data_IF_106075719589
#
_entry.id   IF_106075719589
#
_cell.length_a   1.000
_cell.length_b   1.000
_cell.length_c   1.000
_cell.angle_alpha   90.00
_cell.angle_beta   90.00
_cell.angle_gamma   90.00
#
_symmetry.space_group_name_H-M   'P 1'
#
loop_
_entity.id
_entity.type
_entity.pdbx_description
1 polymer ?
#
# COMPACT_ATOMS: atom_id res chain seq x y z
N UNK A 1 25.81 0.76 0.21
CA UNK A 1 24.50 0.85 -0.21
C UNK A 1 23.61 1.41 0.72
N UNK A 2 23.01 2.01 0.29
CA UNK A 2 22.15 3.29 1.70
C UNK A 2 20.77 1.59 1.57
N UNK A 3 20.69 1.02 3.17
CA UNK A 3 19.35 -0.27 3.37
C UNK A 3 18.04 0.59 2.78
N UNK A 4 17.62 -0.47 2.06
CA UNK A 4 15.74 -0.20 1.37
C UNK A 4 15.22 -1.23 2.23
N UNK A 5 14.07 -0.57 2.54
CA UNK A 5 12.99 -1.23 2.97
C UNK A 5 11.83 -2.11 1.79
N UNK A 6 12.10 -3.57 2.35
CA UNK A 6 11.28 -4.32 1.18
C UNK A 6 10.06 -4.54 2.11
N UNK A 7 9.54 -3.73 3.11
CA UNK A 7 8.05 -4.36 3.98
C UNK A 7 7.00 -4.08 3.60
N UNK A 8 6.82 -3.42 2.67
CA UNK A 8 5.34 -2.48 1.96
C UNK A 8 5.64 -3.21 0.69
N UNK A 9 6.30 -3.48 -0.01
CA UNK A 9 6.90 -4.53 -1.29
C UNK A 9 6.35 -5.90 -1.01
N UNK A 10 6.37 -6.25 -0.02
CA UNK A 10 6.68 -7.87 0.79
C UNK A 10 4.75 -7.70 1.18
N UNK A 11 4.28 -6.63 1.40
CA UNK A 11 3.05 -6.54 2.40
C UNK A 11 1.54 -6.35 1.19
N UNK A 12 2.68 -5.62 -0.15
CA UNK A 12 1.59 -5.59 -1.25
C UNK A 12 0.76 -6.63 -2.02
N UNK A 13 1.90 -7.92 -2.01
CA UNK A 13 1.91 -9.38 -2.58
C UNK A 13 1.44 -10.30 -1.76
N UNK A 14 1.72 -10.26 -0.53
CA UNK A 14 1.61 -11.08 0.74
C UNK A 14 -0.41 -11.70 1.16
N UNK A 15 -0.32 -12.80 0.62
CA UNK A 15 -1.69 -13.42 0.47
C UNK A 15 -1.92 -14.13 2.50
N UNK A 16 -1.78 -13.69 3.44
CA UNK A 16 -2.08 -14.16 4.78
C UNK A 16 -2.91 -14.12 5.76
N UNK A 17 -3.78 -12.82 5.14
CA UNK A 17 -4.78 -12.49 5.71
C UNK A 17 -5.91 -11.66 5.31
N UNK A 18 -7.27 -11.96 5.17
CA UNK A 18 -8.01 -10.78 3.94
C UNK A 18 -8.00 -9.52 4.93
N UNK A 19 -8.57 -8.48 4.37
CA UNK A 19 -8.68 -7.22 5.02
C UNK A 19 -9.67 -6.58 3.97
N UNK A 20 -10.35 -5.25 4.27
CA UNK A 20 -11.81 -4.44 3.99
C UNK A 20 -11.54 -3.96 3.73
N UNK A 21 -11.65 -3.05 2.64
CA UNK A 21 -11.71 -1.88 2.07
C UNK A 21 -13.20 -1.27 1.08
N UNK A 22 -13.98 -0.32 1.35
CA UNK A 22 -15.32 -0.14 0.91
C UNK A 22 -16.04 -1.01 0.58
N UNK A 23 -16.37 -2.09 1.63
CA UNK A 23 -16.94 -3.41 1.76
C UNK A 23 -16.50 -4.50 0.83
N UNK A 24 -15.59 -3.98 0.33
CA UNK A 24 -15.02 -5.17 -0.56
C UNK A 24 -13.52 -5.88 0.51
N UNK A 25 -13.60 -7.42 0.43
CA UNK A 25 -12.70 -8.01 1.11
C UNK A 25 -11.65 -8.13 0.04
N UNK A 26 -10.27 -8.19 0.21
CA UNK A 26 -9.21 -8.27 -0.66
C UNK A 26 -8.17 -9.19 0.42
N UNK A 27 -7.56 -9.69 -0.15
CA UNK A 27 -6.23 -11.11 0.19
C UNK A 27 -4.99 -10.29 -0.14
N UNK A 28 -4.55 -9.69 -1.20
CA UNK A 28 -3.50 -9.29 -1.18
C UNK A 28 -3.96 -7.60 -1.87
N UNK A 29 -3.15 -7.00 -1.05
CA UNK A 29 -2.79 -4.99 -1.00
C UNK A 29 -2.97 -4.79 -3.03
N UNK A 30 -2.42 -5.61 -3.71
CA UNK A 30 -2.47 -5.52 -5.14
C UNK A 30 -3.53 -5.72 -5.28
N UNK A 31 -4.36 -6.44 -5.10
CA UNK A 31 -5.20 -6.70 -6.07
C UNK A 31 -6.53 -5.67 -5.58
N UNK A 32 -6.06 -5.21 -3.96
CA UNK A 32 -6.82 -3.86 -3.61
C UNK A 32 -6.37 -2.33 -4.26
N UNK A 33 -5.22 -2.04 -4.57
CA UNK A 33 -4.61 -1.79 -5.45
C UNK A 33 -5.76 -1.69 -7.30
N UNK A 34 -5.23 -1.85 -7.71
CA UNK A 34 -5.62 -2.80 -8.88
C UNK A 34 -7.03 -2.78 -9.04
N UNK A 35 -7.46 -3.15 -8.16
CA UNK A 35 -9.49 -2.60 -8.00
C UNK A 35 -9.63 -1.10 -8.00
N UNK A 36 -9.03 -0.38 -6.89
CA UNK A 36 -9.26 0.79 -6.63
C UNK A 36 -8.71 1.82 -7.77
N UNK A 37 -7.12 1.47 -8.67
CA UNK A 37 -6.73 1.88 -9.73
C UNK A 37 -8.14 1.98 -11.21
N UNK A 38 -8.25 1.11 -11.20
CA UNK A 38 -9.33 0.71 -11.99
C UNK A 38 -10.98 1.55 -12.09
N UNK A 39 -11.19 1.66 -10.72
CA UNK A 39 -12.40 2.58 -10.62
C UNK A 39 -12.20 3.70 -10.43
N UNK A 40 -11.38 4.01 -10.36
CA UNK A 40 -10.61 6.16 -10.33
C UNK A 40 -10.44 5.96 -11.89
N UNK A 41 -10.01 5.23 -12.63
CA UNK A 41 -9.68 5.07 -14.10
C UNK A 41 -10.77 5.91 -15.32
N UNK A 42 -12.33 5.93 -14.50
CA UNK A 42 -13.30 6.28 -15.47
C UNK A 42 -12.98 8.37 -15.30
N UNK A 43 -12.70 8.15 -13.89
CA UNK A 43 -12.16 9.70 -14.06
C UNK A 43 -11.02 10.62 -14.41
N UNK A 44 -10.19 9.94 -14.97
CA UNK A 44 -8.97 9.55 -15.95
C UNK A 44 -9.62 10.05 -17.24
N UNK A 45 -10.47 8.95 -17.55
CA UNK A 45 -11.26 9.61 -19.34
C UNK A 45 -11.87 10.83 -19.09
N UNK A 46 -12.72 11.24 -18.26
CA UNK A 46 -12.83 12.99 -17.86
C UNK A 46 -12.17 14.06 -17.55
N UNK A 47 -11.37 13.54 -17.80
CA UNK A 47 -10.12 14.62 -17.14
C UNK A 47 -9.64 15.54 -15.99
N UNK A 48 -10.43 14.82 -15.14
CA UNK A 48 -10.42 15.05 -13.62
C UNK A 48 -8.96 14.66 -12.75
N UNK A 49 -8.39 13.71 -13.33
CA UNK A 49 -7.26 13.20 -12.50
C UNK A 49 -6.75 12.76 -13.13
N UNK A 50 -4.91 12.75 -13.13
CA UNK A 50 -3.90 12.28 -13.52
C UNK A 50 -3.88 10.76 -13.38
N UNK A 51 -3.58 9.39 -13.85
CA UNK A 51 -3.09 8.15 -14.13
C UNK A 51 -1.97 8.25 -12.99
N UNK A 52 -0.87 9.20 -12.74
CA UNK A 52 0.00 9.23 -11.56
C UNK A 52 -1.00 9.74 -10.50
N UNK A 53 -1.87 10.22 -10.41
CA UNK A 53 -2.60 10.52 -9.14
C UNK A 53 -3.97 9.57 -8.94
N UNK A 54 -3.88 8.87 -9.68
CA UNK A 54 -5.04 7.33 -9.10
C UNK A 54 -3.92 6.42 -8.58
N UNK A 55 -3.20 6.34 -9.09
CA UNK A 55 -1.45 5.56 -8.78
C UNK A 55 -1.38 5.93 -7.23
N UNK A 56 -1.10 6.94 -6.86
CA UNK A 56 -0.71 7.56 -5.48
C UNK A 56 -1.75 6.97 -5.02
N UNK A 57 -3.28 7.65 -5.00
CA UNK A 57 -4.49 7.79 -4.48
C UNK A 57 -4.48 5.78 -3.66
N UNK A 58 -4.35 4.96 -4.95
CA UNK A 58 -4.58 3.61 -5.01
C UNK A 58 -3.39 2.95 -4.27
N UNK A 59 -2.09 3.26 -4.39
CA UNK A 59 -0.92 2.84 -3.44
C UNK A 59 -1.37 3.20 -1.90
N UNK A 60 -1.95 4.76 -1.85
CA UNK A 60 -1.92 4.30 -0.58
C UNK A 60 -3.33 4.08 0.26
N UNK A 61 -4.29 4.56 -0.19
CA UNK A 61 -5.39 3.52 0.42
C UNK A 61 -5.55 1.63 0.56
N UNK A 62 -4.97 1.30 -0.31
CA UNK A 62 -4.62 -0.40 -0.32
C UNK A 62 -3.72 -0.64 0.34
N UNK A 63 -2.43 0.18 0.93
CA UNK A 63 -1.51 -0.52 1.98
C UNK A 63 -2.16 -0.13 3.26
N UNK A 64 -2.47 1.10 3.40
CA UNK A 64 -3.41 2.00 4.47
C UNK A 64 -3.66 1.44 4.91
N UNK A 65 -5.17 0.83 4.27
CA UNK A 65 -6.03 -0.29 4.24
C UNK A 65 -5.62 -1.67 5.44
N UNK A 66 -4.95 -2.21 4.35
CA UNK A 66 -4.05 -3.27 4.68
C UNK A 66 -3.55 -3.51 6.18
N UNK A 67 -2.93 -2.16 6.20
CA UNK A 67 -2.26 -1.59 7.47
C UNK A 67 -3.01 -1.80 8.79
N UNK A 68 -4.68 -1.28 8.66
CA UNK A 68 -5.37 -1.04 9.37
C UNK A 68 -5.91 -2.12 10.14
N UNK A 69 -6.18 -3.09 9.02
CA UNK A 69 -6.45 -4.68 9.48
C UNK A 69 -5.64 -5.55 10.29
N UNK A 70 -4.30 -5.32 9.17
CA UNK A 70 -3.60 -6.34 10.17
C UNK A 70 -2.64 -6.18 11.08
N UNK A 71 -2.34 -6.55 12.50
CA UNK A 71 -1.56 -6.44 13.04
C UNK A 71 -0.30 -6.97 12.59
N UNK A 72 0.15 -7.53 11.79
CA UNK A 72 1.06 -8.74 11.41
C UNK A 72 2.11 -7.23 10.48
N UNK A 73 1.23 -6.70 9.82
CA UNK A 73 1.77 -5.26 8.85
C UNK A 73 2.21 -4.43 9.34
N UNK A 74 1.18 -3.90 10.82
CA UNK A 74 1.89 -2.62 11.71
C UNK A 74 3.03 -3.43 12.63
N UNK A 75 3.15 -4.42 13.03
CA UNK A 75 4.49 -4.79 13.57
C UNK A 75 5.55 -4.77 12.56
N UNK A 76 5.74 -5.43 11.17
CA UNK A 76 6.63 -4.99 10.28
C UNK A 76 6.79 -3.70 9.91
N UNK A 77 5.81 -3.19 10.04
CA UNK A 77 6.41 -1.29 9.93
C UNK A 77 7.01 -0.94 10.96
N UNK A 78 6.56 -1.19 12.17
CA UNK A 78 7.08 -0.67 13.75
C UNK A 78 8.74 -0.84 13.66
N UNK A 79 8.95 -2.22 13.06
CA UNK A 79 10.36 -2.90 13.05
C UNK A 79 10.83 -2.68 12.03
N UNK A 80 10.59 -2.22 10.89
CA UNK A 80 11.50 -1.48 10.05
C UNK A 80 11.84 0.15 9.83
N UNK A 81 13.01 -0.04 10.36
CA UNK A 81 13.73 1.36 10.56
C UNK A 81 13.92 2.53 9.20
N UNK A 82 13.88 1.71 8.29
CA UNK A 82 14.27 2.64 6.77
C UNK A 82 12.48 2.59 6.32
N UNK A 83 11.53 2.50 6.56
CA UNK A 83 10.14 2.51 6.16
C UNK A 83 10.18 3.42 5.00
N UNK A 84 10.60 4.48 5.88
CA UNK A 84 10.09 6.01 5.30
C UNK A 84 11.40 7.12 4.75
N UNK A 85 12.19 6.20 4.67
CA UNK A 85 13.58 6.48 4.15
C UNK A 85 13.25 7.02 1.94
N UNK A 86 11.94 6.30 2.03
CA UNK A 86 11.61 6.99 0.08
C UNK A 86 12.31 5.63 -0.95
N UNK A 87 13.82 4.72 -0.23
CA UNK A 87 13.69 3.93 -1.12
C UNK A 87 13.32 2.68 -0.55
N UNK A 88 12.03 2.01 -1.48
CA UNK A 88 12.00 0.66 -1.24
C UNK A 88 11.82 -0.46 -2.15
N UNK A 89 12.21 -1.50 -2.07
CA UNK A 89 12.12 -2.34 -3.06
C UNK A 89 10.73 -2.44 -3.67
N UNK A 90 10.69 -2.70 -5.17
CA UNK A 90 9.52 -3.00 -5.56
C UNK A 90 8.78 -3.97 -5.73
N UNK A 91 7.67 -4.55 -5.52
CA UNK A 91 7.02 -5.80 -5.02
C UNK A 91 7.18 -6.36 -6.41
N UNK A 92 7.11 -7.83 -5.84
CA UNK A 92 7.14 -8.74 -6.85
C UNK A 92 5.99 -9.38 -7.69
N UNK A 93 5.58 -8.54 -8.82
CA UNK A 93 4.32 -8.67 -9.98
C UNK A 93 4.88 -9.91 -10.87
N UNK A 94 5.77 -10.61 -10.78
CA UNK A 94 6.12 -11.53 -11.70
C UNK A 94 5.23 -12.39 -11.85
N UNK A 95 3.75 -12.98 -10.99
CA UNK A 95 2.99 -13.93 -11.16
C UNK A 95 2.06 -13.22 -11.74
N UNK A 96 1.73 -11.89 -11.78
CA UNK A 96 0.75 -11.18 -11.91
C UNK A 96 0.92 -10.83 -13.47
N UNK A 97 -0.40 -11.02 -14.63
CA UNK A 97 -0.46 -11.04 -15.79
C UNK A 97 -0.87 -9.10 -15.93
N UNK A 98 -0.26 -9.02 -16.87
CA UNK A 98 0.28 -7.16 -17.48
C UNK A 98 -1.30 -6.59 -17.84
N UNK A 99 -0.92 -5.32 -16.48
CA UNK A 99 -2.07 -4.56 -16.80
C UNK A 99 -1.08 -3.24 -16.77
N UNK A 100 -2.81 -2.44 -16.91
CA UNK A 100 -2.00 -0.74 -17.19
C UNK A 100 -1.72 -0.44 -15.45
N UNK A 101 -2.66 -1.19 -14.25
CA UNK A 101 -2.33 -0.77 -13.20
C UNK A 101 -0.90 -1.47 -12.57
N UNK A 102 -0.58 -2.72 -12.96
CA UNK A 102 0.67 -3.66 -12.93
C UNK A 102 2.35 -2.60 -13.18
N UNK A 103 1.77 -1.62 -14.68
CA UNK A 103 2.87 -0.79 -15.51
C UNK A 103 2.86 0.66 -14.35
N UNK A 104 1.71 1.15 -14.41
CA UNK A 104 1.53 2.09 -13.31
C UNK A 104 2.03 2.42 -12.23
N UNK A 105 1.98 0.97 -11.18
CA UNK A 105 2.49 1.20 -9.69
C UNK A 105 4.36 0.46 -10.28
N UNK A 106 4.55 0.01 -10.82
CA UNK A 106 6.10 -0.53 -11.25
C UNK A 106 6.25 1.25 -11.66
N UNK A 107 5.81 1.98 -12.42
CA UNK A 107 6.07 3.24 -12.41
C UNK A 107 6.66 4.37 -11.39
N UNK A 108 5.73 4.07 -11.06
CA UNK A 108 5.39 5.60 -9.78
C UNK A 108 5.29 4.41 -8.02
N UNK A 109 5.81 3.63 -8.32
CA UNK A 109 6.36 2.82 -7.04
C UNK A 109 7.36 4.33 -6.39
N UNK A 110 8.39 4.29 -6.70
CA UNK A 110 9.46 5.26 -5.76
C UNK A 110 9.19 6.21 -5.71
N UNK A 111 8.37 6.99 -6.07
CA UNK A 111 7.55 8.73 -5.97
C UNK A 111 6.58 8.80 -4.56
N UNK A 112 5.94 7.30 -4.55
CA UNK A 112 4.98 7.63 -3.77
C UNK A 112 4.29 6.53 -2.76
N UNK A 113 5.35 5.84 -2.45
CA UNK A 113 5.44 4.74 -1.50
C UNK A 113 6.23 5.04 -0.23
N UNK A 114 7.04 6.08 -0.16
CA UNK A 114 7.20 6.67 1.03
C UNK A 114 5.78 7.63 1.78
N UNK A 115 5.50 8.07 1.05
CA UNK A 115 3.84 8.70 1.18
C UNK A 115 3.10 7.55 2.03
N UNK A 116 2.74 6.65 1.45
CA UNK A 116 1.99 5.46 1.94
C UNK A 116 2.42 5.03 3.32
N UNK A 117 4.18 4.80 3.59
CA UNK A 117 4.58 4.58 4.32
C UNK A 117 4.88 5.05 5.73
N UNK A 118 4.50 6.61 5.90
CA UNK A 118 4.03 7.36 6.66
C UNK A 118 2.89 7.23 7.15
N UNK A 119 2.24 7.00 6.32
CA UNK A 119 0.62 6.85 6.77
C UNK A 119 0.36 5.15 7.57
N UNK A 120 0.98 4.43 7.25
CA UNK A 120 1.27 3.26 7.89
C UNK A 120 2.16 3.50 9.03
N UNK A 121 2.76 3.69 9.26
CA UNK A 121 3.65 4.30 10.62
C UNK A 121 2.97 5.04 11.47
N UNK A 122 1.60 5.86 10.67
CA UNK A 122 0.90 6.60 12.02
C UNK A 122 -0.19 5.75 12.34
N UNK A 123 -0.50 4.90 11.45
CA UNK A 123 -1.78 3.68 11.81
C UNK A 123 -1.15 2.75 12.64
N UNK A 124 -0.15 2.38 12.69
CA UNK A 124 0.94 1.68 13.81
C UNK A 124 0.87 2.37 14.85
N UNK A 125 1.14 3.51 14.64
CA UNK A 125 1.00 3.58 16.26
C UNK A 125 0.51 4.34 17.02
N UNK A 126 -0.89 4.87 16.53
CA UNK A 126 -2.28 5.32 16.84
C UNK A 126 -3.00 4.16 17.87
N UNK A 127 -2.99 2.78 16.94
CA UNK A 127 -3.40 1.95 17.49
C UNK A 127 -2.66 1.28 18.57
N UNK A 128 -1.36 1.58 18.46
CA UNK A 128 -0.25 0.62 19.90
C UNK A 128 -0.96 1.77 21.06
N UNK A 129 -1.10 3.08 21.29
CA UNK A 129 -1.22 3.97 21.87
C UNK A 129 -3.00 3.61 22.58
N UNK A 130 -3.70 3.54 22.11
CA UNK A 130 -5.18 2.87 22.37
C UNK A 130 -5.10 1.44 23.34
N UNK A 131 -4.09 0.57 22.79
CA UNK A 131 -3.87 -0.77 23.39
C UNK A 131 -3.33 -0.69 24.31
N UNK A 132 -2.30 0.08 24.86
CA UNK A 132 -2.07 0.68 25.99
C UNK A 132 -2.56 1.16 26.67
N UNK A 133 -3.56 2.29 26.49
CA UNK A 133 -4.60 3.16 27.13
C UNK A 133 -5.90 2.45 27.88
N UNK A 134 -5.91 1.01 27.26
CA UNK A 134 -7.22 -0.32 27.13
C UNK A 134 -6.74 -1.30 28.08
N UNK A 135 -5.26 -1.23 28.62
CA UNK A 135 -5.03 -1.96 29.61
C UNK A 135 -4.57 -1.47 31.22
#
# INVERSE_FOLDING_TARGET
>A
MPERSGTLAKHMTLMDRPFRYNDTVFWCAYDAYAYIFETYHLYVRMGEITEEGITAAAMHDALVARCSYLPSMREDVRNDPHIVWGESDLPDLSNQPESRAKSALSQHWAKYIATAAMACVQVATRRYDRGVRAR
#
